data_IF_667153076975
#
_entry.id   IF_667153076975
#
_cell.length_a   1.000
_cell.length_b   1.000
_cell.length_c   1.000
_cell.angle_alpha   90.00
_cell.angle_beta   90.00
_cell.angle_gamma   90.00
#
_symmetry.space_group_name_H-M   'P 1'
#
loop_
_entity.id
_entity.type
_entity.pdbx_description
1 polymer ?
#
# COMPACT_ATOMS: atom_id res chain seq x y z
N UNK A 1 -16.58 -0.63 8.64
CA UNK A 1 -15.41 0.44 7.83
C UNK A 1 -14.88 -0.26 6.42
N UNK A 2 -15.05 0.79 5.88
CA UNK A 2 -14.61 0.08 3.97
C UNK A 2 -13.17 0.36 3.81
N UNK A 3 -12.38 -0.83 3.35
CA UNK A 3 -11.02 -1.02 3.16
C UNK A 3 -10.72 -1.03 1.79
N UNK A 4 -10.03 -0.33 1.28
CA UNK A 4 -9.22 -0.19 -0.08
C UNK A 4 -7.75 -0.45 -0.12
N UNK A 5 -7.41 -1.63 -0.35
CA UNK A 5 -6.56 -2.81 -0.24
C UNK A 5 -5.39 -2.18 -1.74
N UNK A 6 -4.66 -1.96 -1.73
CA UNK A 6 -3.03 -1.92 -2.74
C UNK A 6 -2.30 -2.94 -2.24
N UNK A 7 -1.59 -3.50 -3.28
CA UNK A 7 -0.67 -4.31 -3.84
C UNK A 7 -1.27 -5.69 -2.82
N UNK A 8 -2.44 -6.28 -2.87
CA UNK A 8 -2.97 -7.03 -1.71
C UNK A 8 -2.66 -8.65 -2.08
N UNK A 9 -2.00 -8.87 -3.08
CA UNK A 9 -1.61 -10.25 -2.72
C UNK A 9 -2.02 -11.01 -3.04
N UNK A 10 -2.34 -12.55 -2.46
CA UNK A 10 -3.20 -13.72 -2.42
C UNK A 10 -4.29 -13.32 -1.63
N UNK A 11 -4.12 -12.21 -0.78
CA UNK A 11 -5.31 -11.72 0.23
C UNK A 11 -4.75 -11.69 1.78
N UNK A 12 -3.67 -12.08 2.11
CA UNK A 12 -3.24 -12.33 3.90
C UNK A 12 -3.72 -11.28 4.69
N UNK A 13 -3.16 -9.74 4.50
CA UNK A 13 -3.85 -8.50 4.95
C UNK A 13 -5.08 -8.07 4.57
N UNK A 14 -5.99 -8.96 3.82
CA UNK A 14 -7.65 -8.21 3.45
C UNK A 14 -8.57 -9.93 4.36
N UNK A 15 -8.09 -10.61 4.15
CA UNK A 15 -8.56 -11.49 4.90
C UNK A 15 -8.44 -11.33 6.62
N UNK A 16 -7.13 -11.04 7.61
CA UNK A 16 -7.22 -10.06 8.63
C UNK A 16 -8.28 -8.83 9.05
N UNK A 17 -8.34 -8.11 8.16
CA UNK A 17 -9.50 -7.06 8.19
C UNK A 17 -10.81 -7.49 7.90
N UNK A 18 -11.09 -8.14 7.11
CA UNK A 18 -12.09 -9.44 6.88
C UNK A 18 -12.92 -10.20 8.35
N UNK A 19 -12.09 -10.32 8.82
CA UNK A 19 -11.90 -11.05 10.09
C UNK A 19 -12.45 -10.32 11.03
N UNK A 20 -11.89 -9.52 11.15
CA UNK A 20 -11.85 -8.17 12.00
C UNK A 20 -13.31 -7.34 11.80
N UNK A 21 -13.73 -7.75 10.75
CA UNK A 21 -15.08 -6.74 10.91
C UNK A 21 -15.19 -5.71 9.81
N UNK A 22 -14.19 -5.65 8.88
CA UNK A 22 -14.14 -4.85 7.92
C UNK A 22 -14.63 -5.33 6.29
N UNK A 23 -14.86 -4.64 5.31
CA UNK A 23 -15.87 -4.84 4.32
C UNK A 23 -14.56 -4.28 3.19
N UNK A 24 -14.04 -5.22 2.78
CA UNK A 24 -13.18 -4.93 1.91
C UNK A 24 -14.02 -4.28 -0.14
N UNK A 25 -13.89 -3.37 -0.40
CA UNK A 25 -14.70 -2.57 -1.31
C UNK A 25 -13.96 -2.41 -2.54
N UNK A 26 -12.66 -2.56 -2.82
CA UNK A 26 -11.44 -2.77 -3.95
C UNK A 26 -10.21 -3.17 -3.46
N UNK A 27 -9.70 -3.85 -4.61
CA UNK A 27 -8.69 -4.20 -4.11
C UNK A 27 -7.87 -4.29 -5.19
N UNK A 28 -6.39 -4.15 -5.35
CA UNK A 28 -5.24 -4.15 -6.41
C UNK A 28 -4.41 -4.91 -6.61
N UNK A 29 -4.29 -5.82 -7.17
CA UNK A 29 -3.07 -6.66 -7.66
C UNK A 29 -2.15 -7.05 -8.46
N UNK A 30 -1.10 -6.64 -9.34
CA UNK A 30 -0.19 -6.48 -10.60
C UNK A 30 -0.03 -7.67 -10.93
N UNK A 31 0.32 -8.78 -9.75
CA UNK A 31 0.73 -10.19 -10.47
C UNK A 31 -0.42 -11.06 -10.64
N UNK A 32 -0.41 -11.67 -12.06
CA UNK A 32 -1.32 -12.49 -12.38
C UNK A 32 -1.64 -13.80 -11.74
N UNK A 33 -0.74 -14.30 -10.69
CA UNK A 33 -1.05 -15.61 -10.34
C UNK A 33 -1.18 -15.30 -8.88
N UNK A 34 -0.90 -14.05 -8.19
CA UNK A 34 -1.32 -13.81 -6.95
C UNK A 34 -2.77 -13.01 -7.35
N UNK A 35 -2.91 -12.47 -8.21
CA UNK A 35 -4.74 -11.85 -8.02
C UNK A 35 -5.54 -13.34 -8.79
N UNK A 36 -4.91 -14.41 -9.13
CA UNK A 36 -5.86 -16.11 -9.29
C UNK A 36 -6.16 -16.30 -7.71
N UNK A 37 -5.06 -16.40 -7.30
CA UNK A 37 -4.97 -16.89 -5.90
C UNK A 37 -6.28 -16.04 -5.21
N UNK A 38 -6.29 -14.66 -5.70
CA UNK A 38 -6.82 -13.85 -4.75
C UNK A 38 -8.69 -13.79 -4.78
N UNK A 39 -8.82 -14.41 -6.10
CA UNK A 39 -10.01 -14.39 -6.63
C UNK A 39 -10.73 -16.17 -6.41
N UNK A 40 -9.95 -16.73 -5.82
CA UNK A 40 -10.12 -17.96 -5.88
C UNK A 40 -10.93 -18.32 -4.20
N UNK A 41 -10.10 -16.88 -3.22
CA UNK A 41 -9.98 -16.91 -1.77
C UNK A 41 -11.40 -15.75 -2.13
N UNK A 42 -11.39 -14.83 -2.64
CA UNK A 42 -12.67 -13.88 -1.88
C UNK A 42 -13.42 -13.46 -3.36
N UNK A 43 -13.40 -13.59 -4.04
CA UNK A 43 -14.42 -13.76 -5.61
C UNK A 43 -13.66 -12.43 -6.18
N UNK A 44 -13.99 -11.75 -6.98
CA UNK A 44 -13.31 -11.07 -8.16
C UNK A 44 -13.50 -9.91 -8.26
N UNK A 45 -15.31 -9.09 -7.62
CA UNK A 45 -15.86 -8.19 -7.91
C UNK A 45 -15.37 -6.79 -7.94
N UNK A 46 -14.21 -7.05 -6.58
CA UNK A 46 -13.52 -6.04 -6.33
C UNK A 46 -12.45 -5.77 -6.60
N UNK A 47 -11.96 -7.06 -7.11
CA UNK A 47 -10.11 -6.94 -7.62
C UNK A 47 -10.15 -6.43 -8.95
N UNK A 48 -8.94 -5.44 -8.77
CA UNK A 48 -8.45 -4.55 -9.88
C UNK A 48 -6.98 -5.31 -10.67
N UNK A 49 -6.95 -6.20 -11.65
CA UNK A 49 -5.56 -6.54 -11.95
C UNK A 49 -5.25 -5.70 -12.65
N UNK A 50 -4.29 -4.84 -12.32
CA UNK A 50 -4.38 -3.82 -12.60
C UNK A 50 -2.25 -3.10 -12.17
N UNK A 51 -1.52 -2.33 -13.25
CA UNK A 51 -0.46 -1.72 -12.59
C UNK A 51 -1.20 -0.77 -11.71
N UNK A 52 -0.71 -0.61 -10.51
CA UNK A 52 -1.76 0.89 -9.75
C UNK A 52 -0.98 2.08 -10.35
N UNK A 53 0.14 1.96 -11.29
CA UNK A 53 0.38 3.06 -11.98
C UNK A 53 -0.58 3.86 -12.98
N UNK A 54 -1.45 2.58 -12.92
CA UNK A 54 -2.17 3.20 -14.53
C UNK A 54 -3.91 3.38 -14.04
N UNK A 55 -4.09 3.11 -12.95
CA UNK A 55 -5.11 3.37 -11.96
C UNK A 55 -5.11 4.88 -11.73
N UNK A 56 -6.52 5.62 -12.45
CA UNK A 56 -6.60 7.17 -11.90
C UNK A 56 -7.56 6.72 -10.62
N UNK A 57 -7.01 7.71 -9.72
CA UNK A 57 -7.91 7.90 -8.63
C UNK A 57 -9.32 7.80 -8.07
N UNK A 58 -10.26 8.32 -9.42
CA UNK A 58 -11.35 8.76 -9.38
C UNK A 58 -11.85 7.29 -9.82
N UNK A 59 -11.45 6.48 -10.25
CA UNK A 59 -11.78 5.29 -10.56
C UNK A 59 -11.81 4.11 -9.17
N UNK A 60 -11.44 4.90 -8.28
CA UNK A 60 -11.20 4.01 -6.60
C UNK A 60 -12.53 4.47 -6.05
N UNK A 61 -13.39 3.50 -5.58
CA UNK A 61 -14.39 4.05 -4.85
C UNK A 61 -14.37 4.82 -3.50
N UNK A 62 -15.09 5.55 -2.60
CA UNK A 62 -14.71 6.06 -1.67
C UNK A 62 -14.54 5.06 -0.35
N UNK A 63 -13.63 5.36 0.59
CA UNK A 63 -13.79 3.99 1.42
C UNK A 63 -12.82 4.42 2.96
N UNK A 64 -12.31 4.14 4.20
CA UNK A 64 -12.53 4.74 5.36
C UNK A 64 -11.03 4.17 5.74
N UNK A 65 -10.57 3.10 5.48
CA UNK A 65 -8.83 2.66 5.48
C UNK A 65 -8.83 1.54 4.10
N UNK A 66 -7.30 2.81 3.95
CA UNK A 66 -6.11 2.21 2.98
C UNK A 66 -5.11 1.28 4.19
N UNK A 67 -5.36 0.03 3.11
CA UNK A 67 -4.44 -1.27 3.67
C UNK A 67 -3.24 -0.71 2.38
N UNK A 68 -1.93 -1.59 2.73
CA UNK A 68 -0.94 -1.47 1.82
C UNK A 68 0.37 -2.45 2.43
N UNK A 69 0.28 -3.78 1.59
CA UNK A 69 1.42 -4.20 2.15
C UNK A 69 2.59 -4.40 0.51
N UNK A 70 3.09 -2.87 0.41
CA UNK A 70 3.93 -2.98 -0.08
C UNK A 70 5.58 -2.87 -0.56
N UNK A 71 6.22 -3.56 -1.33
CA UNK A 71 7.46 -4.24 -1.91
C UNK A 71 8.78 -2.77 -1.20
N UNK A 72 9.48 -3.45 -0.56
CA UNK A 72 10.83 -2.82 0.34
C UNK A 72 11.57 -2.59 -0.70
N UNK A 73 11.25 -2.32 -2.12
CA UNK A 73 12.34 -1.63 -3.20
C UNK A 73 13.11 -0.40 -2.43
N UNK A 74 14.27 -0.37 -2.62
CA UNK A 74 15.48 0.69 -2.31
C UNK A 74 15.15 2.10 -2.91
N UNK A 75 14.58 2.82 -1.94
CA UNK A 75 14.45 4.43 -2.31
C UNK A 75 15.50 5.22 -2.44
N UNK A 76 16.26 4.31 -3.31
CA UNK A 76 18.04 4.92 -3.74
C UNK A 76 17.70 6.26 -4.21
N UNK A 77 17.76 6.83 -3.44
CA UNK A 77 18.13 8.17 -3.47
C UNK A 77 19.56 8.41 -4.30
N UNK A 78 20.06 7.29 -3.86
CA UNK A 78 21.30 7.27 -4.03
C UNK A 78 21.79 7.50 -5.47
N UNK A 79 22.19 8.92 -5.46
CA UNK A 79 23.04 9.39 -7.07
C UNK A 79 22.14 10.03 -8.14
N UNK A 80 21.74 11.39 -8.13
CA UNK A 80 21.71 11.84 -9.33
C UNK A 80 20.16 12.11 -9.74
N UNK A 81 19.73 12.94 -8.80
CA UNK A 81 18.07 13.87 -9.67
C UNK A 81 17.41 13.08 -10.90
N UNK A 82 17.28 11.48 -10.80
CA UNK A 82 16.48 10.98 -11.74
C UNK A 82 15.46 9.86 -10.93
N UNK A 83 15.24 10.60 -9.45
CA UNK A 83 14.34 10.07 -8.84
C UNK A 83 13.02 9.36 -8.92
N UNK A 84 12.50 10.28 -9.92
CA UNK A 84 11.45 10.22 -10.65
C UNK A 84 11.04 9.18 -11.69
N UNK A 85 12.25 8.65 -12.05
CA UNK A 85 12.07 8.13 -13.92
C UNK A 85 12.66 6.91 -13.96
N UNK A 86 12.66 6.06 -12.66
CA UNK A 86 13.25 4.44 -12.56
C UNK A 86 11.59 4.00 -12.75
N UNK A 87 11.44 2.96 -13.84
CA UNK A 87 10.06 2.49 -14.09
C UNK A 87 9.83 1.21 -12.54
N UNK A 88 10.58 1.00 -12.24
CA UNK A 88 10.59 0.62 -10.45
C UNK A 88 9.69 1.54 -9.84
N UNK A 89 9.87 2.41 -10.53
CA UNK A 89 8.94 3.56 -9.47
C UNK A 89 8.41 3.48 -7.99
N UNK A 90 8.78 3.35 -7.27
CA UNK A 90 8.61 4.08 -5.85
C UNK A 90 6.90 3.47 -5.76
N UNK A 91 6.26 2.16 -5.33
CA UNK A 91 5.13 2.15 -5.56
C UNK A 91 4.75 2.56 -4.19
N UNK A 92 5.51 3.04 -3.34
CA UNK A 92 5.01 4.22 -2.26
C UNK A 92 4.07 5.37 -2.34
N UNK A 93 4.85 6.42 -3.57
CA UNK A 93 4.55 7.26 -4.20
C UNK A 93 3.20 7.01 -4.86
N UNK A 94 2.72 5.91 -5.07
CA UNK A 94 1.27 5.77 -6.11
C UNK A 94 0.23 5.94 -4.59
N UNK A 95 1.14 5.07 -3.14
CA UNK A 95 -0.16 5.31 -1.88
C UNK A 95 -0.46 6.42 -1.60
N UNK A 96 0.81 7.48 -1.91
CA UNK A 96 0.68 8.81 -1.28
C UNK A 96 0.35 9.89 -1.97
N UNK A 97 -0.23 9.13 -3.88
CA UNK A 97 -0.82 9.95 -4.60
C UNK A 97 -2.27 9.54 -3.82
N UNK A 98 -2.65 8.38 -3.80
CA UNK A 98 -3.90 8.10 -3.57
C UNK A 98 -4.37 8.58 -1.79
N UNK A 99 -3.68 8.95 -1.19
CA UNK A 99 -3.94 8.86 0.37
C UNK A 99 -4.12 10.42 -0.12
N UNK A 100 -3.40 11.24 -0.68
CA UNK A 100 -3.49 13.40 -0.80
C UNK A 100 -4.63 13.13 -1.78
N UNK A 101 -5.38 12.32 -2.91
CA UNK A 101 -6.70 12.61 -3.42
C UNK A 101 -7.81 12.19 -2.24
N UNK A 102 -7.69 11.16 -2.08
CA UNK A 102 -8.70 9.91 -1.35
C UNK A 102 -9.20 10.73 0.51
N UNK A 103 -7.71 10.92 0.84
CA UNK A 103 -7.67 11.62 2.73
C UNK A 103 -8.41 10.50 3.41
N UNK A 104 -8.34 8.98 3.16
CA UNK A 104 -8.73 8.30 3.88
C UNK A 104 -8.43 8.45 5.68
N UNK A 105 -9.91 8.10 6.78
CA UNK A 105 -9.25 8.47 7.90
C UNK A 105 -8.07 7.86 8.45
N UNK A 106 -8.15 6.21 7.90
CA UNK A 106 -6.62 5.22 8.19
C UNK A 106 -6.26 5.49 7.26
N UNK A 107 -4.79 4.91 7.75
CA UNK A 107 -3.91 4.20 6.38
C UNK A 107 -3.10 3.29 7.53
N UNK A 108 -3.24 2.07 6.64
CA UNK A 108 -2.57 0.64 7.52
C UNK A 108 -1.21 0.38 6.46
N UNK A 109 0.17 0.54 6.82
CA UNK A 109 0.87 0.06 6.07
C UNK A 109 1.67 -1.07 6.70
N UNK A 110 2.15 -1.94 5.82
CA UNK A 110 2.89 -3.37 5.93
C UNK A 110 4.08 -3.58 5.42
N UNK A 111 5.04 -3.61 6.02
CA UNK A 111 6.53 -3.77 5.53
C UNK A 111 7.28 -4.92 6.40
N UNK A 112 8.54 -5.29 5.68
CA UNK A 112 9.69 -5.97 6.37
C UNK A 112 10.33 -5.11 7.58
N UNK A 113 10.48 -5.35 8.96
CA UNK A 113 11.32 -5.32 9.88
C UNK A 113 12.73 -3.96 9.18
N UNK A 114 13.03 -4.50 8.50
CA UNK A 114 14.46 -4.06 8.11
C UNK A 114 14.34 -2.44 7.62
N UNK A 115 12.71 -2.52 7.53
CA UNK A 115 12.65 -0.57 6.63
C UNK A 115 13.03 0.42 7.68
N UNK A 116 12.71 0.54 8.67
CA UNK A 116 13.80 0.98 9.86
C UNK A 116 14.57 1.49 9.78
N UNK A 117 15.44 0.39 9.66
CA UNK A 117 17.26 0.52 9.05
C UNK A 117 17.86 0.80 7.63
N UNK A 118 16.63 0.22 6.81
CA UNK A 118 17.20 0.67 5.41
C UNK A 118 17.31 1.85 5.20
N UNK A 119 18.73 2.05 4.72
CA UNK A 119 19.67 3.43 4.30
C UNK A 119 19.62 4.57 5.18
N UNK A 120 19.78 4.30 6.43
CA UNK A 120 20.07 4.89 7.96
C UNK A 120 18.69 5.59 8.05
N UNK A 121 17.81 4.64 8.10
CA UNK A 121 16.36 5.07 8.46
C UNK A 121 15.94 6.08 7.03
N UNK A 122 16.77 6.85 6.83
CA UNK A 122 16.16 8.21 5.60
C UNK A 122 14.77 7.42 4.71
N UNK A 123 14.34 5.92 4.37
CA UNK A 123 13.33 5.47 3.78
C UNK A 123 12.26 5.37 4.53
N UNK A 124 12.56 4.91 5.60
CA UNK A 124 11.22 5.60 6.87
C UNK A 124 10.62 6.89 7.13
N UNK A 125 12.09 7.62 7.50
CA UNK A 125 11.76 9.21 7.18
C UNK A 125 10.99 9.84 5.83
N UNK A 126 11.00 9.32 5.00
CA UNK A 126 10.82 9.58 3.41
C UNK A 126 9.12 9.53 3.62
N UNK A 127 8.81 8.17 4.30
CA UNK A 127 7.52 7.83 4.21
C UNK A 127 6.50 8.70 5.29
N UNK A 128 7.73 8.80 6.39
CA UNK A 128 6.75 9.78 7.29
C UNK A 128 6.69 11.36 6.42
N UNK A 129 7.86 11.63 6.50
CA UNK A 129 7.47 13.34 5.11
C UNK A 129 6.30 13.47 4.46
N UNK A 130 6.43 12.12 3.62
CA UNK A 130 5.24 12.08 2.92
C UNK A 130 3.46 12.24 3.38
N UNK A 131 3.26 11.81 4.37
CA UNK A 131 1.79 11.61 4.51
C UNK A 131 1.25 12.46 6.01
N UNK A 132 2.60 13.02 6.81
CA UNK A 132 2.42 13.38 7.85
C UNK A 132 1.73 15.41 7.80
N UNK A 133 2.13 15.68 6.29
CA UNK A 133 1.99 16.90 5.68
C UNK A 133 0.15 16.72 5.80
N UNK A 134 -0.32 15.91 5.52
CA UNK A 134 -1.49 15.53 5.52
C UNK A 134 -2.32 15.53 6.72
N UNK A 135 -1.96 15.64 8.12
CA UNK A 135 -2.44 15.31 9.29
C UNK A 135 -2.51 14.29 10.15
N UNK A 136 -1.55 13.11 9.31
CA UNK A 136 -1.64 12.11 10.21
C UNK A 136 -0.65 11.89 11.20
N UNK A 137 -1.45 11.02 12.38
CA UNK A 137 -0.40 10.70 13.32
C UNK A 137 0.31 9.30 13.27
N UNK A 138 1.41 9.26 13.42
CA UNK A 138 2.10 7.70 13.05
C UNK A 138 2.18 7.31 14.32
N UNK A 139 2.40 5.90 14.32
CA UNK A 139 1.93 4.97 15.46
C UNK A 139 3.01 3.80 14.66
N UNK A 140 3.81 2.84 15.15
CA UNK A 140 4.80 1.63 14.16
C UNK A 140 5.08 0.66 15.23
N UNK A 141 4.94 -0.77 14.56
CA UNK A 141 5.48 -1.85 15.85
C UNK A 141 6.30 -2.95 14.93
N UNK A 142 6.98 -3.13 15.38
CA UNK A 142 7.90 -4.39 14.93
C UNK A 142 6.65 -5.71 15.66
N UNK A 143 6.72 -6.56 14.58
CA UNK A 143 5.69 -8.00 14.99
C UNK A 143 6.61 -8.96 14.29
N UNK A 144 7.02 -10.31 15.24
CA UNK A 144 7.11 -11.25 15.31
C UNK A 144 6.29 -12.13 14.62
N UNK A 145 6.47 -13.22 13.76
CA UNK A 145 4.95 -14.15 13.24
C UNK A 145 5.43 -15.44 13.99
N UNK A 146 5.56 -15.85 15.40
CA UNK A 146 6.02 -16.85 16.05
C UNK A 146 4.52 -17.69 15.62
#
# INVERSE_FOLDING_TARGET
MRVCSLFSGIGGIDLAFQQAGFEIVWANEFDRDAAKTYRHNFGGEYLVERDIKSVRTEDIPDFDVLVAGFPCQPFSIAGKQKGFDDPRGNLFFEIARIVKDKRPPVIFLENVANLLEHDDGKTFLTIYNALVPYGYTFKYRVMDAI
#
